data_IF_925894789947
#
_entry.id   IF_925894789947
#
_cell.length_a   1.000
_cell.length_b   1.000
_cell.length_c   1.000
_cell.angle_alpha   90.00
_cell.angle_beta   90.00
_cell.angle_gamma   90.00
#
_symmetry.space_group_name_H-M   'P 1'
#
loop_
_entity.id
_entity.type
_entity.pdbx_description
1 polymer ?
#
# COMPACT_ATOMS: atom_id res chain seq x y z
N UNK A 1 18.71 -9.90 -2.68
CA UNK A 1 18.52 -9.77 -0.95
C UNK A 1 18.76 -11.26 -0.55
N UNK A 2 19.74 -11.10 0.53
CA UNK A 2 20.64 -12.09 1.07
C UNK A 2 19.75 -12.67 2.34
N UNK A 3 18.82 -12.64 3.16
CA UNK A 3 18.61 -12.87 3.95
C UNK A 3 17.10 -14.12 3.44
N UNK A 4 17.36 -15.45 3.88
CA UNK A 4 16.15 -16.35 3.90
C UNK A 4 14.60 -15.72 3.97
N UNK A 5 13.35 -16.03 3.34
CA UNK A 5 12.33 -15.97 3.57
C UNK A 5 11.94 -14.44 2.64
N UNK A 6 12.95 -13.35 2.18
CA UNK A 6 12.84 -12.37 1.67
C UNK A 6 12.55 -12.40 0.61
N UNK A 7 11.47 -11.99 -0.25
CA UNK A 7 11.42 -11.91 -2.04
C UNK A 7 11.81 -10.79 -2.79
N UNK A 8 11.39 -9.47 -2.10
CA UNK A 8 11.81 -8.64 -2.87
C UNK A 8 12.04 -7.24 -1.79
N UNK A 9 12.61 -5.98 -2.19
CA UNK A 9 11.95 -4.78 -1.59
C UNK A 9 12.02 -4.19 -2.52
N UNK A 10 11.38 -2.58 -2.91
CA UNK A 10 11.08 -1.60 -3.81
C UNK A 10 10.84 -0.28 -2.10
N UNK A 11 11.53 0.98 -3.08
CA UNK A 11 11.63 2.06 -2.49
C UNK A 11 10.59 3.09 -3.43
N UNK A 12 9.93 3.63 -3.16
CA UNK A 12 9.06 4.41 -4.03
C UNK A 12 9.18 5.62 -2.96
N UNK A 13 9.00 6.78 -4.38
CA UNK A 13 8.48 8.29 -3.99
C UNK A 13 6.78 8.30 -4.14
N UNK A 14 6.21 9.09 -3.13
CA UNK A 14 5.32 9.39 -3.55
C UNK A 14 5.08 10.70 -3.91
N UNK A 15 4.03 10.86 -4.75
CA UNK A 15 3.51 11.89 -6.05
C UNK A 15 2.24 12.91 -5.36
N UNK A 16 2.41 13.82 -5.56
CA UNK A 16 1.49 14.67 -5.04
C UNK A 16 0.02 14.11 -5.47
N UNK A 17 -1.22 14.37 -4.66
CA UNK A 17 -2.32 14.07 -5.41
C UNK A 17 -3.45 14.64 -4.56
N UNK A 18 -4.70 15.14 -5.09
CA UNK A 18 -6.15 15.41 -4.10
C UNK A 18 -6.16 14.36 -3.43
N UNK A 19 -6.13 14.81 -2.23
CA UNK A 19 -6.95 13.53 -1.01
C UNK A 19 -8.08 14.57 -0.31
N UNK A 20 -9.24 13.56 -0.39
CA UNK A 20 -10.58 13.87 0.44
C UNK A 20 -10.59 13.27 1.69
N UNK A 21 -10.04 12.53 1.60
CA UNK A 21 -9.96 11.20 3.05
C UNK A 21 -10.38 12.07 4.27
N UNK A 22 -10.61 11.13 5.38
CA UNK A 22 -10.65 11.58 6.38
C UNK A 22 -9.27 10.83 6.81
N UNK A 23 -8.74 11.71 7.77
CA UNK A 23 -7.11 11.34 8.44
C UNK A 23 -7.27 11.04 10.19
N UNK A 24 -6.48 10.44 10.69
CA UNK A 24 -6.62 10.24 12.11
C UNK A 24 -6.14 12.15 12.35
N UNK A 25 -6.63 12.37 13.64
CA UNK A 25 -6.25 13.61 14.70
C UNK A 25 -4.85 12.95 15.55
N UNK A 26 -4.46 11.39 15.59
CA UNK A 26 -3.83 10.96 16.81
C UNK A 26 -2.55 11.48 16.69
N UNK A 27 -2.14 12.28 16.99
CA UNK A 27 -0.60 12.86 16.84
C UNK A 27 0.13 12.05 17.38
N UNK A 28 0.03 10.72 18.07
CA UNK A 28 1.20 9.73 17.60
C UNK A 28 1.16 8.86 16.89
N UNK A 29 0.47 9.20 15.60
CA UNK A 29 0.68 8.24 14.41
C UNK A 29 1.63 8.57 13.57
N UNK A 30 2.47 8.33 13.39
CA UNK A 30 3.83 9.24 12.50
C UNK A 30 3.61 9.20 11.23
N UNK A 31 4.05 10.28 10.42
CA UNK A 31 2.90 11.22 9.17
C UNK A 31 3.26 9.88 7.89
N UNK A 32 4.77 9.37 7.89
CA UNK A 32 5.21 8.58 7.25
C UNK A 32 4.75 8.78 5.37
N UNK A 33 5.03 10.11 5.02
CA UNK A 33 4.03 10.54 3.87
C UNK A 33 4.99 10.40 2.68
N UNK A 34 6.36 10.51 2.44
CA UNK A 34 7.20 11.24 1.30
C UNK A 34 7.51 9.63 0.78
N UNK A 35 7.97 8.95 1.23
CA UNK A 35 8.36 7.72 0.75
C UNK A 35 8.21 6.53 1.23
N UNK A 36 7.86 5.62 0.77
CA UNK A 36 7.41 4.44 1.05
C UNK A 36 8.55 2.98 0.56
N UNK A 37 9.04 2.43 1.76
CA UNK A 37 9.78 1.37 1.58
C UNK A 37 9.23 0.16 1.58
N UNK A 38 8.99 -0.81 1.25
CA UNK A 38 8.31 -1.86 1.29
C UNK A 38 9.29 -3.15 0.31
N UNK A 39 8.84 -4.02 1.64
CA UNK A 39 9.55 -4.89 1.63
C UNK A 39 8.62 -6.78 1.51
N UNK A 40 8.77 -7.67 0.68
CA UNK A 40 8.18 -9.01 0.45
C UNK A 40 8.61 -9.73 1.07
N UNK A 41 8.03 -10.72 1.66
CA UNK A 41 8.43 -12.09 2.58
C UNK A 41 7.52 -12.96 2.07
N UNK A 42 8.14 -14.10 2.27
CA UNK A 42 6.89 -15.34 1.88
C UNK A 42 5.91 -15.27 3.22
N UNK A 43 6.42 -14.98 4.58
CA UNK A 43 5.12 -14.73 5.41
C UNK A 43 5.64 -13.38 6.31
N UNK A 44 4.35 -13.00 7.32
CA UNK A 44 4.89 -11.63 7.99
C UNK A 44 5.82 -12.07 9.01
N UNK A 45 5.46 -13.43 9.61
CA UNK A 45 6.69 -13.85 10.34
C UNK A 45 7.99 -13.57 10.66
N UNK A 46 8.45 -13.47 9.30
CA UNK A 46 9.91 -12.62 8.86
C UNK A 46 9.98 -11.77 8.80
N UNK A 47 9.16 -10.89 8.91
CA UNK A 47 9.95 -9.67 10.02
C UNK A 47 10.20 -9.51 11.15
N UNK A 48 9.53 -10.69 12.36
CA UNK A 48 9.85 -10.83 13.44
C UNK A 48 10.98 -11.21 14.20
N UNK A 49 11.55 -12.01 13.29
CA UNK A 49 12.84 -12.38 13.95
C UNK A 49 14.46 -12.24 12.91
N UNK A 50 14.89 -11.52 13.28
CA UNK A 50 15.01 -9.77 14.47
C UNK A 50 13.47 -9.22 13.96
N UNK A 51 12.76 -8.13 14.66
CA UNK A 51 12.21 -7.10 13.88
C UNK A 51 12.85 -6.17 13.59
N UNK A 52 12.58 -4.94 12.81
CA UNK A 52 13.15 -3.71 12.12
C UNK A 52 13.73 -3.29 13.12
N UNK A 53 12.99 -2.89 14.45
CA UNK A 53 13.99 -2.10 15.27
C UNK A 53 14.78 -3.02 16.22
N UNK A 54 15.14 -4.00 16.25
CA UNK A 54 16.53 -4.74 16.45
C UNK A 54 17.65 -4.88 15.19
N UNK A 55 17.09 -5.09 14.09
CA UNK A 55 17.80 -4.85 13.30
C UNK A 55 18.66 -3.41 12.96
N UNK A 56 18.22 -2.48 13.32
CA UNK A 56 18.23 -1.09 13.56
C UNK A 56 19.47 -0.95 14.46
N UNK A 57 19.26 -1.46 15.54
CA UNK A 57 20.08 -1.49 16.69
C UNK A 57 21.59 -1.77 16.56
N UNK A 58 21.73 -3.24 15.85
CA UNK A 58 22.78 -3.86 15.63
C UNK A 58 23.20 -3.22 14.53
N UNK A 59 22.81 -2.18 13.42
CA UNK A 59 24.08 -1.90 12.37
C UNK A 59 24.93 -1.10 12.83
N UNK A 60 25.93 -0.67 12.39
CA UNK A 60 27.12 -0.30 12.20
C UNK A 60 26.80 1.11 12.56
N UNK A 61 27.57 1.50 13.62
CA UNK A 61 27.20 3.13 14.19
C UNK A 61 27.02 4.47 12.85
N UNK A 62 28.05 4.23 11.78
CA UNK A 62 27.32 4.89 10.66
C UNK A 62 26.09 4.64 10.13
N UNK A 63 25.81 3.81 9.80
CA UNK A 63 24.43 3.90 9.64
C UNK A 63 23.31 3.81 10.18
N UNK A 64 23.81 3.35 11.66
CA UNK A 64 22.80 4.33 12.96
C UNK A 64 22.61 5.42 12.31
N UNK A 65 23.47 6.25 12.14
CA UNK A 65 23.63 7.96 11.84
C UNK A 65 22.77 7.93 10.68
N UNK A 66 22.63 7.54 9.44
CA UNK A 66 22.04 7.66 8.95
C UNK A 66 20.20 7.42 8.75
N UNK A 67 20.43 6.35 9.55
CA UNK A 67 18.60 5.95 9.88
C UNK A 67 18.06 7.00 10.63
N UNK A 68 18.60 7.76 11.68
CA UNK A 68 18.29 8.56 12.39
C UNK A 68 17.79 9.97 12.02
N UNK A 69 18.18 10.31 10.65
CA UNK A 69 17.60 11.24 9.52
C UNK A 69 16.26 11.27 9.55
N UNK A 70 15.56 10.13 9.57
CA UNK A 70 14.25 9.50 9.25
C UNK A 70 13.53 10.64 9.97
N UNK A 71 12.44 10.93 9.59
CA UNK A 71 11.26 12.19 10.08
C UNK A 71 10.01 11.31 10.03
N UNK A 72 9.44 11.12 11.05
CA UNK A 72 7.93 10.52 11.29
C UNK A 72 7.84 9.44 10.69
N UNK A 73 9.00 8.23 10.32
CA UNK A 73 8.87 6.96 10.05
C UNK A 73 7.66 6.09 10.75
N UNK A 74 6.73 5.25 10.12
CA UNK A 74 5.75 4.66 10.44
C UNK A 74 6.09 3.43 9.78
N UNK A 75 6.06 2.71 10.70
CA UNK A 75 5.86 1.01 10.06
C UNK A 75 4.85 -0.08 10.67
N UNK A 76 4.49 -0.47 9.80
CA UNK A 76 3.78 -2.00 9.53
C UNK A 76 4.04 -2.89 8.72
N UNK A 77 3.47 -3.99 9.53
CA UNK A 77 3.89 -5.21 8.85
C UNK A 77 2.88 -6.19 8.54
N UNK A 78 1.79 -6.36 7.41
CA UNK A 78 0.84 -6.50 7.14
C UNK A 78 1.13 -8.42 6.32
N UNK A 79 -0.09 -8.71 6.19
CA UNK A 79 -0.18 -10.33 5.47
C UNK A 79 -1.08 -9.73 4.59
N UNK A 80 -1.10 -10.63 3.49
CA UNK A 80 -2.09 -10.31 2.31
C UNK A 80 -3.09 -11.28 2.70
N UNK A 81 -4.52 -10.84 2.64
CA UNK A 81 -5.79 -11.26 3.17
C UNK A 81 -6.44 -11.58 1.83
N UNK A 82 -6.15 -11.01 0.35
CA UNK A 82 -6.78 -11.11 -0.94
C UNK A 82 -6.15 -10.54 -1.78
N UNK A 83 -5.89 -11.28 -2.87
CA UNK A 83 -5.53 -10.92 -4.19
C UNK A 83 -6.58 -10.76 -5.59
N UNK A 84 -6.69 -9.98 -6.57
CA UNK A 84 -7.14 -10.02 -7.78
C UNK A 84 -5.90 -9.05 -8.62
N UNK A 85 -5.79 -10.21 -9.80
CA UNK A 85 -4.89 -9.66 -11.08
C UNK A 85 -5.61 -8.65 -12.06
N UNK A 86 -5.33 -7.58 -12.17
CA UNK A 86 -6.18 -6.63 -13.15
C UNK A 86 -5.58 -7.26 -15.16
N UNK A 87 -5.84 -6.84 -16.16
CA UNK A 87 -5.48 -6.95 -17.71
C UNK A 87 -4.23 -6.92 -17.51
N UNK A 88 -3.42 -6.14 -17.40
CA UNK A 88 -2.05 -5.98 -17.03
C UNK A 88 -0.83 -7.34 -16.79
N UNK A 89 -1.82 -7.69 -15.86
CA UNK A 89 -1.10 -8.87 -14.67
C UNK A 89 -0.21 -9.75 -15.77
N UNK A 90 -0.88 -10.30 -17.18
CA UNK A 90 -0.02 -10.74 -17.61
C UNK A 90 0.86 -10.81 -18.34
N UNK A 91 1.19 -9.53 -18.64
CA UNK A 91 2.10 -8.86 -19.51
C UNK A 91 3.35 -8.51 -18.04
N UNK A 92 2.96 -8.38 -17.14
CA UNK A 92 4.14 -7.85 -16.06
C UNK A 92 5.48 -8.91 -15.70
N UNK A 93 6.27 -8.49 -16.26
CA UNK A 93 7.27 -9.36 -15.80
C UNK A 93 8.22 -9.26 -14.38
N UNK A 94 7.90 -8.55 -13.79
CA UNK A 94 8.37 -8.52 -12.32
C UNK A 94 7.63 -9.51 -11.47
N UNK A 95 6.80 -10.32 -11.85
CA UNK A 95 6.37 -11.35 -10.91
C UNK A 95 5.51 -10.98 -9.78
N UNK A 96 5.92 -11.73 -8.66
CA UNK A 96 5.01 -10.73 -7.20
C UNK A 96 5.86 -9.64 -6.67
N UNK A 97 7.11 -9.11 -7.36
CA UNK A 97 7.74 -7.60 -6.26
C UNK A 97 7.03 -6.71 -7.05
N UNK A 98 6.69 -5.86 -6.54
CA UNK A 98 5.55 -4.44 -6.87
C UNK A 98 5.64 -4.06 -8.16
N UNK A 99 4.80 -3.70 -8.81
CA UNK A 99 4.92 -2.81 -9.77
C UNK A 99 5.42 -1.10 -9.76
N UNK A 100 5.37 -0.17 -10.97
CA UNK A 100 6.27 0.54 -11.29
C UNK A 100 5.43 1.78 -10.17
N UNK A 101 4.09 1.98 -10.49
CA UNK A 101 3.42 2.58 -10.17
C UNK A 101 2.31 1.92 -8.51
N UNK A 102 2.43 2.54 -7.73
CA UNK A 102 1.45 1.97 -6.23
C UNK A 102 0.70 2.95 -6.01
N UNK A 103 -0.18 2.36 -5.53
CA UNK A 103 -1.22 3.45 -4.67
C UNK A 103 -1.48 2.45 -3.48
N UNK A 104 -0.70 3.04 -2.20
CA UNK A 104 -1.39 2.73 -0.97
C UNK A 104 -2.67 2.96 -0.13
N UNK A 105 -3.69 2.79 -0.13
CA UNK A 105 -4.60 3.29 0.94
C UNK A 105 -4.08 2.45 2.17
N UNK A 106 -4.00 2.72 3.45
CA UNK A 106 -4.00 2.21 4.77
C UNK A 106 -4.59 3.11 5.80
N UNK A 107 -5.66 2.38 6.78
CA UNK A 107 -6.80 2.98 7.48
C UNK A 107 -7.43 1.85 8.55
N UNK A 108 -8.15 2.70 8.96
CA UNK A 108 -9.05 1.85 10.46
C UNK A 108 -10.51 1.93 9.71
N UNK A 109 -11.00 1.24 10.13
CA UNK A 109 -12.90 1.19 10.10
C UNK A 109 -13.21 0.43 11.38
N UNK A 110 -14.29 1.36 11.85
CA UNK A 110 -14.93 0.55 13.23
C UNK A 110 -15.35 -0.43 12.82
N UNK A 111 -15.06 -1.49 14.40
CA UNK A 111 -15.51 -3.03 14.16
C UNK A 111 -17.02 -3.06 13.85
N UNK A 112 -17.56 -2.39 13.79
CA UNK A 112 -19.14 -2.27 13.50
C UNK A 112 -19.59 -2.58 11.92
N UNK A 113 -18.30 -2.13 11.29
CA UNK A 113 -18.94 -1.84 10.08
C UNK A 113 -17.69 -2.43 8.98
N UNK A 114 -17.04 -3.28 9.72
CA UNK A 114 -15.74 -3.98 9.07
C UNK A 114 -16.57 -5.23 7.56
N UNK A 115 -17.41 -5.65 8.50
CA UNK A 115 -18.41 -6.97 7.66
C UNK A 115 -18.52 -6.05 6.22
N UNK A 116 -19.22 -4.99 6.43
CA UNK A 116 -19.91 -4.13 5.26
C UNK A 116 -19.03 -3.97 4.31
N UNK A 117 -17.66 -3.38 4.93
CA UNK A 117 -15.98 -3.04 3.99
C UNK A 117 -15.34 -4.09 3.12
N UNK A 118 -15.73 -5.36 4.46
CA UNK A 118 -15.01 -6.78 3.41
C UNK A 118 -16.42 -7.05 2.91
N UNK A 119 -17.44 -6.78 2.79
CA UNK A 119 -18.47 -7.10 1.32
C UNK A 119 -18.23 -6.55 0.10
N UNK A 120 -17.96 -5.20 0.65
CA UNK A 120 -17.69 -3.92 -1.05
C UNK A 120 -16.49 -4.38 -1.64
N UNK A 121 -15.52 -4.81 -0.84
CA UNK A 121 -14.06 -5.12 -1.09
C UNK A 121 -14.23 -6.37 -2.09
N UNK A 122 -14.55 -7.07 -1.46
CA UNK A 122 -15.25 -8.73 -2.35
C UNK A 122 -15.88 -8.88 -3.55
N UNK A 123 -17.01 -7.85 -3.44
CA UNK A 123 -18.34 -7.93 -4.37
C UNK A 123 -18.05 -7.07 -5.40
N UNK A 124 -17.49 -6.19 -5.32
CA UNK A 124 -17.49 -4.68 -6.05
C UNK A 124 -15.89 -4.68 -6.10
N UNK A 125 -15.43 -3.89 -5.33
CA UNK A 125 -14.12 -3.21 -5.78
C UNK A 125 -12.74 -4.34 -6.43
N UNK A 126 -12.52 -4.95 -5.83
CA UNK A 126 -11.59 -6.13 -5.76
C UNK A 126 -12.03 -6.64 -7.27
N UNK A 127 -13.17 -7.05 -7.71
CA UNK A 127 -13.89 -7.51 -9.31
C UNK A 127 -13.85 -6.51 -10.09
N UNK A 128 -14.26 -5.15 -9.42
CA UNK A 128 -13.85 -4.08 -10.66
C UNK A 128 -12.38 -3.55 -11.19
N UNK A 129 -11.64 -3.76 -9.88
CA UNK A 129 -10.20 -4.24 -10.77
C UNK A 129 -9.62 -4.54 -11.91
N UNK A 130 -10.35 -5.85 -11.46
CA UNK A 130 -9.53 -7.56 -12.57
C UNK A 130 -10.24 -7.19 -14.15
N UNK A 131 -11.04 -5.83 -14.20
CA UNK A 131 -11.80 -5.39 -15.19
C UNK A 131 -11.50 -4.15 -15.78
N UNK A 132 -10.45 -3.81 -14.88
CA UNK A 132 -10.49 -1.49 -15.48
C UNK A 132 -8.96 -1.84 -16.44
N UNK A 133 -9.54 -0.97 -17.56
CA UNK A 133 -8.56 -1.58 -18.71
C UNK A 133 -7.37 -0.47 -18.36
N UNK A 134 -6.33 -0.69 -19.33
CA UNK A 134 -4.96 0.64 -18.80
C UNK A 134 -4.47 0.84 -17.92
N UNK A 135 -3.62 -0.17 -17.91
CA UNK A 135 -2.48 -0.20 -16.39
C UNK A 135 -2.82 -0.92 -15.47
N UNK A 136 -3.99 -1.52 -14.92
CA UNK A 136 -4.04 -2.34 -13.31
C UNK A 136 -3.35 -3.79 -13.68
N UNK A 137 -2.10 -3.49 -13.14
CA UNK A 137 -1.85 -5.12 -12.84
C UNK A 137 -2.25 -5.96 -11.68
N UNK A 138 -2.46 -4.93 -10.50
CA UNK A 138 -3.06 -6.03 -8.88
C UNK A 138 -4.09 -4.96 -8.74
N UNK A 139 -4.41 -5.68 -7.57
CA UNK A 139 -4.85 -4.93 -6.32
C UNK A 139 -4.70 -6.18 -4.99
N UNK A 140 -4.79 -5.81 -4.26
CA UNK A 140 -4.36 -6.89 -2.75
C UNK A 140 -4.48 -5.87 -1.60
N UNK A 141 -5.51 -7.21 -0.75
CA UNK A 141 -5.88 -6.36 0.48
C UNK A 141 -4.74 -6.98 1.54
N UNK A 142 -4.90 -6.08 2.30
CA UNK A 142 -3.77 -6.76 3.50
C UNK A 142 -4.75 -6.54 4.68
N UNK A 143 -3.91 -7.00 5.89
CA UNK A 143 -4.08 -7.03 7.18
C UNK A 143 -3.29 -7.33 8.11
N UNK A 144 -3.34 -5.86 9.07
CA UNK A 144 -1.94 -5.85 9.84
C UNK A 144 -2.11 -7.29 10.75
N UNK A 145 -0.70 -7.12 11.30
CA UNK A 145 -0.24 -8.08 12.13
C UNK A 145 0.69 -7.15 13.09
N UNK A 146 1.52 -6.45 12.71
CA UNK A 146 2.01 -5.18 13.33
C UNK A 146 1.83 -3.81 12.91
N UNK A 147 1.29 -2.73 13.98
CA UNK A 147 1.25 -0.91 13.53
C UNK A 147 -0.44 -0.54 13.80
N UNK A 148 -0.44 0.55 13.65
CA UNK A 148 -1.24 1.56 13.53
C UNK A 148 -3.00 1.11 12.91
N UNK A 149 -2.69 0.82 11.61
CA UNK A 149 -3.54 0.46 10.48
C UNK A 149 -3.93 -0.85 10.62
N UNK A 150 -5.08 -1.64 10.69
CA UNK A 150 -5.64 -2.48 10.58
C UNK A 150 -5.84 -3.14 9.38
N UNK A 151 -5.58 -2.39 8.63
CA UNK A 151 -6.28 -2.65 6.88
C UNK A 151 -5.53 -1.70 5.82
N UNK A 152 -4.94 -2.60 5.08
CA UNK A 152 -4.51 -2.19 3.63
C UNK A 152 -4.66 -2.00 2.30
N UNK A 153 -4.81 -1.57 1.54
CA UNK A 153 -5.29 -1.76 -0.16
C UNK A 153 -3.94 -1.18 -0.75
N UNK A 154 -3.58 -2.38 -1.82
CA UNK A 154 -2.80 -1.82 -2.27
C UNK A 154 -2.32 -2.31 -3.85
N UNK A 155 -2.97 -1.16 -4.41
CA UNK A 155 -2.85 -1.14 -6.28
C UNK A 155 -1.75 -0.94 -6.57
N UNK A 156 -1.58 -1.24 -7.94
CA UNK A 156 -0.23 -1.64 -8.51
C UNK A 156 -0.84 -1.55 -10.22
N UNK A 157 0.41 -0.17 -10.90
CA UNK A 157 0.12 -0.06 -11.96
C UNK A 157 1.44 -0.16 -12.81
N UNK A 158 1.31 -0.45 -13.89
CA UNK A 158 2.07 -0.46 -14.88
C UNK A 158 2.96 1.35 -14.98
N UNK A 159 2.17 2.47 -14.74
CA UNK A 159 2.60 3.16 -14.54
C UNK A 159 1.91 4.42 -14.09
N UNK A 160 2.16 5.79 -14.07
CA UNK A 160 1.62 6.90 -12.92
C UNK A 160 0.56 7.32 -14.31
N UNK A 161 1.08 7.67 -15.51
CA UNK A 161 0.22 8.13 -16.47
C UNK A 161 -0.94 7.39 -16.46
N UNK A 162 -0.42 5.84 -17.10
CA UNK A 162 -1.93 4.67 -16.95
C UNK A 162 -2.71 5.11 -15.74
N UNK A 163 -2.52 5.05 -14.52
CA UNK A 163 -3.01 5.36 -13.22
C UNK A 163 -4.41 6.32 -13.43
N UNK A 164 -3.47 7.86 -13.82
CA UNK A 164 -4.06 8.85 -13.78
C UNK A 164 -4.84 8.81 -15.08
N UNK A 165 -4.62 7.99 -16.13
CA UNK A 165 -6.00 7.97 -17.41
C UNK A 165 -7.19 7.15 -16.71
N UNK A 166 -6.70 6.10 -16.42
CA UNK A 166 -7.65 5.09 -16.41
C UNK A 166 -8.44 4.44 -15.12
N UNK A 167 -7.33 4.89 -14.24
CA UNK A 167 -8.25 4.68 -13.09
C UNK A 167 -9.57 5.58 -12.10
N UNK A 168 -8.41 6.46 -12.53
CA UNK A 168 -9.94 7.76 -12.16
C UNK A 168 -10.94 8.02 -12.55
N UNK A 169 -11.05 7.27 -13.68
CA UNK A 169 -12.86 7.56 -14.60
C UNK A 169 -13.43 6.05 -13.81
N UNK A 170 -12.47 5.01 -13.31
CA UNK A 170 -12.84 3.95 -12.51
C UNK A 170 -13.55 4.02 -11.47
N UNK A 171 -12.94 4.91 -10.82
CA UNK A 171 -13.36 5.60 -9.29
C UNK A 171 -14.40 6.40 -9.44
N UNK A 172 -15.03 7.31 -10.55
CA UNK A 172 -15.68 8.11 -10.58
C UNK A 172 -17.24 7.57 -10.96
N UNK A 173 -17.32 6.48 -11.36
CA UNK A 173 -18.49 5.12 -11.72
C UNK A 173 -19.84 6.04 -10.84
N UNK A 174 -20.58 6.16 -11.38
CA UNK A 174 -22.05 6.05 -10.66
C UNK A 174 -22.40 4.74 -9.15
N UNK A 175 -21.75 3.98 -10.09
CA UNK A 175 -22.13 2.93 -8.95
C UNK A 175 -21.17 2.46 -7.81
N UNK A 176 -19.80 3.06 -8.09
CA UNK A 176 -19.02 3.79 -6.70
C UNK A 176 -19.44 4.29 -5.88
N UNK A 177 -19.84 5.29 -6.37
CA UNK A 177 -20.08 6.70 -5.70
C UNK A 177 -20.90 6.36 -4.15
N UNK A 178 -21.87 5.86 -4.03
CA UNK A 178 -22.46 5.36 -2.47
C UNK A 178 -21.23 4.84 -1.38
N UNK A 179 -20.44 3.98 -2.29
CA UNK A 179 -19.39 3.12 -1.44
C UNK A 179 -18.17 4.42 -1.38
N UNK A 180 -18.08 5.45 -2.33
CA UNK A 180 -17.14 6.14 -2.31
C UNK A 180 -17.49 7.03 -0.88
N UNK A 181 -18.77 7.81 -0.70
CA UNK A 181 -19.43 8.45 0.43
C UNK A 181 -19.32 7.66 1.63
N UNK A 182 -19.51 6.15 1.56
CA UNK A 182 -19.68 5.47 3.17
C UNK A 182 -18.43 5.45 3.11
N UNK A 183 -17.09 5.23 2.37
CA UNK A 183 -15.82 4.97 2.60
C UNK A 183 -15.08 6.56 3.14
N UNK A 184 -15.48 7.39 2.94
CA UNK A 184 -15.70 8.93 3.61
C UNK A 184 -15.89 9.24 5.04
N UNK A 185 -17.14 8.52 5.20
CA UNK A 185 -17.89 8.56 6.19
C UNK A 185 -16.82 7.85 7.45
N UNK A 186 -16.71 6.52 7.12
CA UNK A 186 -16.39 5.61 8.09
C UNK A 186 -14.86 5.03 8.26
N UNK A 187 -14.17 5.21 7.06
CA UNK A 187 -12.67 5.02 7.13
C UNK A 187 -11.57 6.32 7.80
N UNK A 188 -10.53 5.40 8.51
CA UNK A 188 -9.74 6.94 9.16
C UNK A 188 -8.88 6.25 8.37
N UNK A 189 -7.93 6.92 7.67
CA UNK A 189 -7.19 6.83 7.03
C UNK A 189 -5.81 7.32 8.12
N UNK A 190 -4.60 7.01 7.52
CA UNK A 190 -3.38 6.66 8.50
C UNK A 190 -2.48 8.45 7.34
N UNK A 191 -2.09 9.62 7.97
CA UNK A 191 -1.92 10.53 7.69
C UNK A 191 -1.17 9.98 5.97
N UNK A 192 -1.53 11.35 5.45
CA UNK A 192 -1.02 11.05 4.18
C UNK A 192 -1.78 9.70 2.90
N UNK A 193 -2.46 8.36 3.76
CA UNK A 193 -2.97 7.54 3.37
C UNK A 193 -4.17 7.92 2.53
N UNK A 194 -4.57 7.83 1.00
CA UNK A 194 -3.72 7.29 0.36
C UNK A 194 -2.51 7.37 -0.28
N UNK A 195 -1.42 6.62 -0.05
CA UNK A 195 0.06 7.40 -0.84
C UNK A 195 -0.20 6.62 -2.64
N UNK A 196 -0.22 7.67 -3.36
CA UNK A 196 0.32 7.49 -4.94
C UNK A 196 1.70 7.31 -4.91
N UNK A 197 2.72 6.90 -5.63
CA UNK A 197 3.96 6.84 -5.73
C UNK A 197 4.62 5.46 -6.71
N UNK A 198 5.67 6.22 -6.85
CA UNK A 198 6.26 5.82 -8.30
C UNK A 198 7.74 5.14 -7.77
N UNK A 199 8.05 3.96 -7.65
CA UNK A 199 9.51 3.17 -7.76
C UNK A 199 10.10 4.36 -8.41
N UNK A 200 11.13 4.03 -7.45
CA UNK A 200 12.59 4.98 -7.19
C UNK A 200 13.85 3.58 -7.47
N UNK A 201 13.54 2.51 -6.34
CA UNK A 201 14.40 1.23 -6.74
C UNK A 201 13.38 0.05 -6.48
N UNK A 202 13.93 -0.96 -6.97
CA UNK A 202 14.64 -1.24 -8.10
C UNK A 202 15.21 -0.15 -9.48
N UNK A 203 15.31 0.04 -10.08
CA UNK A 203 15.44 0.93 -11.26
C UNK A 203 14.04 0.25 -12.13
N UNK A 204 13.14 0.93 -12.54
CA UNK A 204 12.70 0.75 -13.34
C UNK A 204 13.00 0.20 -14.65
N UNK A 205 13.23 -0.55 -15.60
CA UNK A 205 13.42 -0.64 -16.33
C UNK A 205 12.54 0.14 -17.95
N UNK A 206 13.31 1.24 -18.67
CA UNK A 206 12.64 1.76 -19.52
C UNK A 206 12.16 0.58 -20.55
#
# INVERSE_FOLDING_TARGET
MKRPGYLWAAHYAAVEKKDVRIHTDDSSVPAGTRYLLLFGAEEADMFGDPVPSALHAELPAESRRMLAMRIGERVNIMTEAGRVEGPEARDYEGGMALAPCIQLGSYNCPWQHEEEMLAWYAQVRMPAMATTPGGGIRIRKLASVVGWAKHGILYEFVSLEARNQYFIAHQDRPDMKPWLDWVGKWLIHAPGSSSLARRIWPAVSN
#
